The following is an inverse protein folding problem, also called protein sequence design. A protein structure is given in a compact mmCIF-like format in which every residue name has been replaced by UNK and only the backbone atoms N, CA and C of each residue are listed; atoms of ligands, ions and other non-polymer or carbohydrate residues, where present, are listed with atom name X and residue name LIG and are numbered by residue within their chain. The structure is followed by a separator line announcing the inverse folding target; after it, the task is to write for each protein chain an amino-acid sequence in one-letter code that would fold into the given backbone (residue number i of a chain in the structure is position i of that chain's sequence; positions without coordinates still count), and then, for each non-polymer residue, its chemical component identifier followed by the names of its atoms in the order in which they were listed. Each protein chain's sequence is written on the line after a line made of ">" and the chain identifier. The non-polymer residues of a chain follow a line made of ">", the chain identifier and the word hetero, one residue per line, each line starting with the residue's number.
data_IF_601326411622
#
_entry.id   IF_601326411622
#
_cell.length_a   1.000
_cell.length_b   1.000
_cell.length_c   1.000
_cell.angle_alpha   90.00
_cell.angle_beta   90.00
_cell.angle_gamma   90.00
#
_symmetry.space_group_name_H-M   'P 1'
#
loop_
_entity.id
_entity.type
_entity.pdbx_description
1 polymer ?
#
# COMPACT_ATOMS: atom_id res chain seq x y z
N UNK A 1 -4.15 10.43 24.50
CA UNK A 1 -3.05 11.10 25.90
C UNK A 1 -2.75 9.86 27.20
N UNK A 2 -3.86 9.04 27.15
CA UNK A 2 -4.27 7.47 28.24
C UNK A 2 -3.17 6.92 27.32
N UNK A 3 -3.31 6.57 25.53
CA UNK A 3 -2.79 5.10 25.13
C UNK A 3 -0.99 6.00 25.31
N UNK A 4 -0.68 6.94 25.15
CA UNK A 4 0.67 7.81 25.19
C UNK A 4 1.40 7.09 26.51
N UNK A 5 0.39 7.46 27.73
CA UNK A 5 0.95 7.03 29.21
C UNK A 5 1.48 5.70 29.77
N UNK A 6 -0.14 4.63 28.53
CA UNK A 6 -0.05 3.68 29.06
C UNK A 6 -0.38 2.49 27.99
N UNK A 7 0.70 2.95 26.70
CA UNK A 7 0.15 2.13 25.93
C UNK A 7 1.51 1.51 25.69
N UNK A 8 1.85 0.30 25.05
CA UNK A 8 3.19 0.19 24.44
C UNK A 8 2.61 0.12 22.79
N UNK A 9 3.96 0.21 22.35
CA UNK A 9 3.83 -0.12 20.74
C UNK A 9 3.15 -1.69 19.90
N UNK A 10 2.40 -1.83 19.38
CA UNK A 10 2.14 -2.65 18.67
C UNK A 10 2.96 -3.04 17.81
N UNK A 11 3.51 -4.52 17.95
CA UNK A 11 4.54 -5.16 17.71
C UNK A 11 3.87 -6.55 16.79
N UNK A 12 3.84 -7.11 15.20
CA UNK A 12 3.34 -8.12 15.33
C UNK A 12 3.15 -9.00 15.71
N UNK A 13 2.36 -10.07 16.03
CA UNK A 13 2.03 -11.58 16.87
C UNK A 13 2.89 -12.25 16.61
N UNK A 14 3.62 -12.89 15.53
CA UNK A 14 4.23 -13.58 14.34
C UNK A 14 5.78 -13.39 15.34
N UNK A 15 5.85 -12.21 16.14
CA UNK A 15 7.37 -11.85 16.49
C UNK A 15 7.46 -12.54 18.30
N UNK A 16 6.41 -12.85 18.74
CA UNK A 16 6.54 -13.96 20.08
C UNK A 16 7.24 -13.43 20.65
N UNK A 17 7.15 -11.89 21.28
CA UNK A 17 7.82 -11.75 22.03
C UNK A 17 6.58 -10.29 22.63
N UNK A 18 7.10 -9.57 23.90
CA UNK A 18 6.41 -8.13 24.34
C UNK A 18 7.10 -7.21 23.47
N UNK A 19 6.57 -5.81 23.45
CA UNK A 19 7.64 -4.66 22.93
C UNK A 19 8.32 -4.21 23.74
N UNK A 20 9.72 -4.09 23.48
CA UNK A 20 10.43 -3.21 24.10
C UNK A 20 10.87 -1.74 23.53
N UNK A 21 11.08 -0.86 24.74
CA UNK A 21 11.36 0.58 24.45
C UNK A 21 11.96 1.03 23.04
N UNK A 22 13.13 -0.36 23.12
CA UNK A 22 13.96 0.20 21.34
C UNK A 22 13.00 0.20 20.01
N UNK A 23 11.44 -0.88 20.34
CA UNK A 23 10.87 -0.64 19.33
C UNK A 23 10.14 0.72 18.55
N UNK A 24 10.63 1.65 19.43
CA UNK A 24 9.93 2.95 19.67
C UNK A 24 10.38 3.56 18.37
N UNK A 25 11.86 3.32 18.32
CA UNK A 25 12.47 3.57 17.21
C UNK A 25 12.81 2.40 15.92
N UNK A 26 12.74 0.86 16.29
CA UNK A 26 13.56 0.12 15.19
C UNK A 26 12.83 -0.05 14.66
N UNK A 27 11.09 -0.17 14.76
CA UNK A 27 9.49 -0.73 14.26
C UNK A 27 8.78 0.58 13.46
N UNK A 28 9.57 1.69 13.45
CA UNK A 28 9.63 3.00 12.17
C UNK A 28 10.37 3.48 10.72
N UNK A 29 9.77 3.65 9.91
CA UNK A 29 10.19 4.12 8.89
C UNK A 29 11.36 5.69 8.66
N UNK A 30 12.39 5.75 8.13
CA UNK A 30 12.94 6.88 8.51
C UNK A 30 11.89 8.22 8.06
N UNK A 31 10.88 7.70 7.14
CA UNK A 31 10.04 8.90 6.50
C UNK A 31 9.01 8.85 7.32
N UNK A 32 8.77 8.43 8.06
CA UNK A 32 7.39 8.56 9.11
C UNK A 32 7.09 9.86 9.19
N UNK A 33 6.43 10.11 9.61
CA UNK A 33 5.98 11.76 9.75
C UNK A 33 4.26 12.05 10.54
N UNK A 34 3.50 11.10 10.29
CA UNK A 34 2.32 11.47 11.28
C UNK A 34 2.07 10.05 11.80
N UNK A 35 1.23 10.45 12.98
CA UNK A 35 1.11 9.37 14.45
C UNK A 35 -0.44 9.38 13.96
N UNK A 36 -0.45 7.96 13.86
CA UNK A 36 -2.07 7.50 13.60
C UNK A 36 -2.11 6.22 13.43
N UNK A 37 -1.50 5.66 12.81
CA UNK A 37 -1.04 4.14 12.14
C UNK A 37 -0.67 3.37 13.79
N UNK A 38 -1.15 1.92 12.91
CA UNK A 38 -0.66 1.00 14.40
C UNK A 38 0.35 0.22 14.04
N UNK A 39 0.01 -0.05 12.09
CA UNK A 39 1.18 -0.87 11.85
C UNK A 39 2.15 -0.44 11.15
N UNK A 40 3.51 -0.56 11.01
CA UNK A 40 4.55 0.35 10.34
C UNK A 40 4.34 -0.04 9.00
N UNK A 41 5.03 0.24 8.12
CA UNK A 41 5.13 -0.37 6.47
C UNK A 41 6.61 -0.97 6.50
N UNK A 42 6.74 -1.87 7.00
CA UNK A 42 7.63 -3.35 7.26
C UNK A 42 8.56 -3.18 6.15
N UNK A 43 8.07 -3.02 4.69
CA UNK A 43 9.35 -2.83 3.63
C UNK A 43 10.37 -1.61 3.65
N UNK A 44 9.43 -0.69 4.48
CA UNK A 44 10.27 0.65 4.30
C UNK A 44 10.96 0.27 5.20
N UNK A 45 11.09 -0.53 6.44
CA UNK A 45 12.66 -0.49 7.15
C UNK A 45 14.12 -1.15 6.62
N UNK A 46 14.00 -1.50 5.76
CA UNK A 46 15.10 -1.51 4.80
C UNK A 46 15.82 -0.35 3.81
N UNK A 47 15.03 0.61 3.82
CA UNK A 47 15.91 1.87 3.42
C UNK A 47 16.04 3.01 4.85
N UNK A 48 17.61 2.66 4.79
CA UNK A 48 18.31 3.19 5.45
C UNK A 48 18.61 4.80 4.67
N UNK A 49 19.46 6.21 5.42
CA UNK A 49 20.11 7.59 4.65
C UNK A 49 20.94 6.70 3.22
N UNK A 50 21.80 5.90 3.99
CA UNK A 50 22.39 5.24 2.78
C UNK A 50 22.02 5.24 1.62
N UNK A 51 20.96 4.16 2.07
CA UNK A 51 20.47 3.83 0.43
C UNK A 51 19.14 5.14 -0.46
N UNK A 52 18.48 5.45 0.39
CA UNK A 52 18.46 7.10 0.01
C UNK A 52 19.13 7.54 -0.51
N UNK A 53 20.44 8.09 0.07
CA UNK A 53 20.83 8.91 -0.69
C UNK A 53 21.81 8.37 -2.51
N UNK A 54 21.85 7.52 -2.05
CA UNK A 54 22.36 6.35 -3.08
C UNK A 54 21.58 6.39 -4.44
N UNK A 55 20.13 6.38 -3.78
CA UNK A 55 18.97 6.31 -5.08
C UNK A 55 18.63 7.86 -5.49
N UNK A 56 18.98 8.63 -4.47
CA UNK A 56 18.77 10.06 -4.97
C UNK A 56 20.14 10.33 -6.31
N UNK A 57 20.73 9.92 -5.82
CA UNK A 57 22.33 10.03 -6.71
C UNK A 57 22.60 9.32 -7.37
N UNK A 58 21.40 8.46 -7.87
CA UNK A 58 21.33 8.02 -9.45
C UNK A 58 20.25 7.98 -10.24
N UNK A 59 19.42 9.64 -9.81
CA UNK A 59 18.29 10.42 -10.11
C UNK A 59 17.25 9.66 -10.13
N UNK A 60 16.96 9.08 -9.33
CA UNK A 60 15.73 8.55 -8.94
C UNK A 60 15.08 9.23 -8.19
N UNK A 61 13.91 9.57 -8.27
CA UNK A 61 12.81 10.20 -7.90
C UNK A 61 11.98 9.66 -6.72
N UNK A 62 12.04 10.19 -5.65
CA UNK A 62 11.10 9.09 -4.58
C UNK A 62 10.18 10.33 -4.32
N UNK A 63 8.50 10.00 -3.61
CA UNK A 63 7.55 10.71 -3.45
C UNK A 63 6.98 9.31 -2.27
N UNK A 64 5.49 9.78 -1.78
CA UNK A 64 5.56 8.95 -0.63
C UNK A 64 3.81 9.07 -0.47
N UNK A 65 3.25 8.42 -0.24
CA UNK A 65 1.97 8.46 -0.12
C UNK A 65 1.22 8.16 1.62
N UNK A 66 0.28 8.39 2.11
CA UNK A 66 0.22 8.56 3.48
C UNK A 66 -0.97 7.26 3.57
N UNK A 67 -0.88 6.50 4.45
CA UNK A 67 -1.54 5.06 4.58
C UNK A 67 -1.94 4.95 5.91
N UNK A 68 -3.25 5.60 6.71
CA UNK A 68 -3.57 5.17 8.04
C UNK A 68 -3.32 3.36 8.21
N UNK A 69 -2.69 2.55 8.50
CA UNK A 69 -3.03 0.95 8.67
C UNK A 69 -3.75 0.58 9.76
N UNK A 70 -4.48 0.09 10.18
CA UNK A 70 -5.39 -0.11 11.33
C UNK A 70 -4.46 -1.57 11.78
N UNK A 71 -5.38 -2.27 12.73
CA UNK A 71 -4.97 -2.89 13.45
C UNK A 71 -5.54 -4.37 13.08
N UNK A 72 -6.28 -4.50 12.24
CA UNK A 72 -6.81 -5.30 11.15
C UNK A 72 -5.92 -6.17 10.12
N UNK A 73 -4.95 -4.89 10.03
CA UNK A 73 -3.73 -5.49 8.76
C UNK A 73 -2.88 -7.13 9.51
N UNK A 74 -2.82 -7.27 10.85
CA UNK A 74 -2.42 -8.04 11.17
C UNK A 74 -3.08 -9.63 11.17
N UNK A 75 -4.73 -9.67 11.08
CA UNK A 75 -5.28 -10.75 11.29
C UNK A 75 -5.44 -11.63 10.27
N UNK A 76 -4.93 -13.09 10.53
CA UNK A 76 -4.84 -13.99 9.55
C UNK A 76 -6.15 -14.08 9.06
N UNK A 77 -6.51 -14.60 7.40
CA UNK A 77 -7.81 -15.12 6.56
C UNK A 77 -8.31 -16.42 7.55
N UNK A 78 -8.86 -16.03 8.45
CA UNK A 78 -9.89 -17.12 8.79
C UNK A 78 -11.04 -18.20 8.05
N UNK A 79 -11.19 -17.43 6.82
CA UNK A 79 -12.68 -17.71 5.82
C UNK A 79 -11.97 -18.47 4.68
N UNK A 80 -12.25 -20.12 4.45
CA UNK A 80 -11.88 -20.96 3.72
C UNK A 80 -12.27 -20.36 2.14
N UNK A 81 -13.25 -19.25 2.47
CA UNK A 81 -13.03 -18.65 0.91
C UNK A 81 -12.76 -17.21 0.81
N UNK A 82 -11.88 -16.74 0.62
CA UNK A 82 -11.83 -15.33 0.38
C UNK A 82 -12.65 -14.26 -0.38
N UNK A 83 -13.76 -14.62 -0.79
CA UNK A 83 -14.73 -13.44 -1.05
C UNK A 83 -15.50 -13.19 0.27
N UNK A 84 -15.41 -13.94 1.17
CA UNK A 84 -16.18 -13.72 2.55
C UNK A 84 -15.26 -12.64 3.77
N UNK A 85 -13.63 -12.51 3.09
CA UNK A 85 -12.99 -12.28 4.14
C UNK A 85 -13.54 -10.90 3.73
N UNK A 86 -13.28 -10.28 4.99
CA UNK A 86 -13.63 -8.54 5.10
C UNK A 86 -12.48 -7.93 5.00
N UNK A 87 -11.95 -7.09 4.00
CA UNK A 87 -10.94 -6.11 4.07
C UNK A 87 -11.26 -4.88 5.30
N UNK A 88 -10.71 -4.24 5.81
CA UNK A 88 -10.89 -3.16 6.72
C UNK A 88 -10.74 -1.58 6.01
N UNK A 89 -11.62 -1.33 5.65
CA UNK A 89 -10.89 0.07 4.79
C UNK A 89 -9.89 1.21 5.76
N UNK A 90 -9.15 1.23 5.02
CA UNK A 90 -7.79 2.06 5.32
C UNK A 90 -8.25 3.45 4.51
N UNK A 91 -8.04 4.63 5.54
CA UNK A 91 -7.90 6.51 4.46
C UNK A 91 -6.26 6.20 4.66
N UNK A 92 -6.55 6.90 3.01
CA UNK A 92 -4.79 7.10 2.57
C UNK A 92 -4.96 9.04 2.24
N UNK A 93 -3.90 9.10 2.03
CA UNK A 93 -3.73 10.67 1.52
C UNK A 93 -2.68 10.73 0.03
N UNK A 94 -2.74 11.18 -0.98
CA UNK A 94 -2.00 11.20 -2.23
C UNK A 94 -1.83 12.72 -2.46
N UNK A 95 -0.59 13.71 -2.60
CA UNK A 95 -0.42 14.83 -3.08
C UNK A 95 -0.99 14.92 -4.16
N UNK A 96 -1.32 16.19 -5.02
CA UNK A 96 -1.64 16.49 -6.23
C UNK A 96 -0.51 16.54 -7.27
N UNK A 97 0.61 16.71 -6.58
CA UNK A 97 2.01 16.30 -7.49
C UNK A 97 2.05 15.51 -7.94
N UNK A 98 1.93 13.99 -6.80
CA UNK A 98 2.30 12.69 -7.10
C UNK A 98 1.10 12.06 -8.05
N UNK A 99 0.05 12.77 -7.75
CA UNK A 99 -1.08 12.44 -9.05
C UNK A 99 -0.75 13.35 -10.23
N UNK A 100 -0.39 14.25 -10.28
CA UNK A 100 0.38 14.81 -11.88
C UNK A 100 1.81 13.98 -12.08
N UNK A 101 2.70 13.81 -11.38
CA UNK A 101 3.89 12.71 -11.67
C UNK A 101 3.13 11.63 -12.32
N UNK A 102 2.36 10.91 -11.56
CA UNK A 102 1.90 9.66 -12.60
C UNK A 102 0.91 9.85 -13.65
N UNK A 103 0.14 10.81 -13.76
CA UNK A 103 -0.54 11.78 -15.12
C UNK A 103 0.54 11.49 -16.51
N UNK A 104 1.59 12.26 -16.02
CA UNK A 104 2.35 12.69 -16.97
C UNK A 104 3.36 11.40 -17.67
N UNK A 105 3.23 10.22 -16.78
CA UNK A 105 3.87 8.99 -17.33
C UNK A 105 4.79 8.84 -17.87
N UNK A 106 5.29 7.55 -18.65
CA UNK A 106 6.82 7.77 -18.76
C UNK A 106 7.75 6.98 -18.26
N UNK A 107 7.36 7.29 -16.91
CA UNK A 107 8.41 6.83 -15.64
C UNK A 107 7.60 5.47 -15.24
N UNK A 108 8.78 4.26 -14.81
CA UNK A 108 8.67 3.79 -13.78
C UNK A 108 8.21 3.78 -12.44
N UNK A 109 7.03 3.02 -11.84
CA UNK A 109 6.73 3.19 -10.52
C UNK A 109 7.19 2.11 -9.37
N UNK A 110 8.21 2.32 -8.88
CA UNK A 110 8.37 1.46 -7.92
C UNK A 110 7.67 1.37 -6.34
N UNK A 111 6.86 0.72 -6.30
CA UNK A 111 5.95 0.60 -4.96
C UNK A 111 7.00 0.24 -3.71
N UNK A 112 7.20 0.62 -2.73
CA UNK A 112 7.68 0.28 -1.27
C UNK A 112 6.88 -0.06 -0.43
N UNK A 113 6.35 -1.64 0.00
CA UNK A 113 5.20 -2.22 0.32
C UNK A 113 4.50 -2.61 0.00
N UNK A 114 3.12 -3.39 0.45
CA UNK A 114 2.11 -3.79 -0.81
C UNK A 114 0.88 -2.78 -0.03
N UNK A 115 0.97 -1.93 0.96
CA UNK A 115 0.18 -0.85 1.29
C UNK A 115 0.25 0.22 0.59
N UNK A 116 1.74 0.27 0.29
CA UNK A 116 1.49 1.40 -1.27
C UNK A 116 0.85 1.03 -2.61
N UNK A 117 0.99 -0.43 -2.87
CA UNK A 117 0.27 -0.58 -3.92
C UNK A 117 -0.81 -0.40 -3.82
N UNK A 118 -1.57 -1.17 -2.85
CA UNK A 118 -2.97 -1.07 -2.46
C UNK A 118 -3.38 0.27 -2.68
N UNK A 119 -2.42 1.81 -2.06
CA UNK A 119 -2.83 2.85 -2.25
C UNK A 119 -2.98 3.31 -4.07
N UNK A 120 -1.88 3.09 -4.57
CA UNK A 120 -1.45 3.72 -5.74
C UNK A 120 -2.52 2.96 -6.51
N UNK A 121 -2.92 1.69 -6.30
CA UNK A 121 -4.20 1.66 -8.05
C UNK A 121 -5.30 1.19 -7.45
N UNK A 122 -5.79 1.95 -6.02
CA UNK A 122 -7.06 2.90 -5.27
C UNK A 122 -7.20 3.98 -6.32
N UNK A 123 -6.19 5.26 -6.56
CA UNK A 123 -6.29 6.00 -7.08
C UNK A 123 -7.17 5.99 -8.66
N UNK A 124 -7.18 4.79 -9.12
CA UNK A 124 -8.11 4.33 -10.38
C UNK A 124 -9.00 4.96 -10.40
N UNK A 125 -9.33 3.79 -9.60
CA UNK A 125 -10.91 3.72 -9.01
C UNK A 125 -11.77 5.04 -8.41
N UNK A 126 -10.65 5.34 -7.34
CA UNK A 126 -10.92 6.66 -6.90
C UNK A 126 -11.51 7.81 -7.87
N UNK A 127 -10.53 7.65 -8.88
CA UNK A 127 -10.48 8.64 -10.43
C UNK A 127 -11.88 8.31 -11.10
N UNK A 128 -12.42 7.29 -11.19
CA UNK A 128 -13.37 7.21 -12.26
C UNK A 128 -14.71 7.30 -11.10
N UNK A 129 -14.76 7.53 -10.19
CA UNK A 129 -15.80 7.79 -8.77
C UNK A 129 -16.26 9.41 -9.41
N UNK A 130 -14.68 10.20 -9.32
CA UNK A 130 -14.98 11.25 -9.84
C UNK A 130 -15.59 11.69 -10.82
N UNK A 131 -15.45 10.82 -12.36
CA UNK A 131 -15.90 11.18 -13.75
C UNK A 131 -17.40 10.72 -13.71
N UNK A 132 -17.82 9.89 -12.79
CA UNK A 132 -19.30 9.40 -12.92
C UNK A 132 -20.16 10.00 -11.85
N UNK A 133 -19.42 10.41 -10.79
CA UNK A 133 -20.29 11.10 -9.06
C UNK A 133 -19.67 12.24 -9.33
N UNK A 134 -19.36 13.35 -10.16
CA UNK A 134 -18.04 14.18 -9.46
C UNK A 134 -17.59 14.86 -8.43
N UNK A 135 -17.04 13.56 -7.56
CA UNK A 135 -16.27 13.28 -6.42
C UNK A 135 -15.76 12.16 -6.17
N UNK A 136 -14.64 11.98 -5.69
CA UNK A 136 -14.16 10.67 -5.63
C UNK A 136 -14.64 10.14 -4.11
N UNK A 137 -14.64 8.76 -4.30
CA UNK A 137 -15.55 7.44 -3.16
C UNK A 137 -14.46 6.55 -2.54
N UNK A 138 -14.33 6.45 -1.49
CA UNK A 138 -13.79 4.82 -0.61
C UNK A 138 -14.05 3.76 -2.23
N UNK A 139 -12.49 3.54 -2.30
CA UNK A 139 -12.91 2.24 -2.97
C UNK A 139 -13.02 0.90 -2.40
N UNK A 140 -14.24 0.67 -2.53
CA UNK A 140 -14.56 -0.49 -1.73
C UNK A 140 -14.06 -2.34 -2.35
N UNK A 141 -14.06 -3.49 -2.01
CA UNK A 141 -13.14 -4.30 -1.68
C UNK A 141 -13.06 -5.06 -3.00
N UNK A 142 -14.26 -5.28 -3.47
CA UNK A 142 -14.49 -6.00 -4.90
C UNK A 142 -14.48 -5.20 -5.98
N UNK A 143 -14.28 -3.67 -6.42
CA UNK A 143 -14.43 -2.67 -7.64
C UNK A 143 -13.81 -3.02 -8.46
N UNK A 144 -12.76 -3.77 -8.39
CA UNK A 144 -11.51 -3.97 -9.44
C UNK A 144 -12.63 -5.27 -10.28
N UNK A 145 -13.11 -5.76 -9.69
CA UNK A 145 -13.95 -6.92 -10.26
C UNK A 145 -15.34 -6.56 -10.58
N UNK A 146 -15.88 -6.33 -9.92
CA UNK A 146 -17.10 -5.61 -10.13
C UNK A 146 -18.05 -5.32 -11.43
N UNK A 147 -17.11 -4.96 -12.24
CA UNK A 147 -17.39 -4.47 -13.50
C UNK A 147 -16.35 -4.25 -14.50
N UNK A 148 -16.29 -3.97 -15.64
CA UNK A 148 -15.32 -3.79 -16.57
C UNK A 148 -15.14 -2.21 -16.64
N UNK A 149 -13.64 -1.51 -16.58
CA UNK A 149 -14.08 -0.27 -16.70
C UNK A 149 -13.48 0.11 -17.99
N UNK A 150 -13.76 1.24 -18.58
CA UNK A 150 -13.74 1.56 -20.03
C UNK A 150 -12.21 2.58 -19.87
N UNK A 151 -12.74 4.16 -18.84
CA UNK A 151 -11.61 4.91 -18.83
C UNK A 151 -10.36 4.24 -18.74
N UNK A 152 -9.22 5.06 -18.83
CA UNK A 152 -7.99 5.13 -19.07
C UNK A 152 -7.75 5.65 -17.61
N UNK A 153 -6.33 5.49 -17.16
CA UNK A 153 -5.68 5.38 -16.10
C UNK A 153 -5.36 6.89 -16.07
N UNK A 154 -5.25 7.06 -17.33
CA UNK A 154 -5.06 8.93 -17.48
C UNK A 154 -6.30 9.99 -17.31
N UNK A 155 -7.45 9.71 -17.77
CA UNK A 155 -8.50 9.94 -17.34
C UNK A 155 -8.67 10.24 -15.87
N UNK A 156 -8.56 8.74 -15.49
CA UNK A 156 -9.36 8.81 -14.02
C UNK A 156 -8.13 9.60 -12.76
N UNK A 157 -7.34 10.05 -13.49
CA UNK A 157 -5.79 10.76 -12.34
C UNK A 157 -6.60 12.29 -12.99
N UNK A 158 -6.20 12.78 -14.31
CA UNK A 158 -6.91 14.29 -14.68
C UNK A 158 -8.35 14.08 -13.72
N UNK A 159 -9.52 13.39 -13.24
CA UNK A 159 -10.51 13.76 -12.72
C UNK A 159 -10.20 14.21 -11.45
N UNK A 160 -8.74 13.44 -10.91
CA UNK A 160 -8.56 13.57 -9.52
C UNK A 160 -8.27 14.96 -9.24
N UNK A 161 -7.13 15.46 -10.32
CA UNK A 161 -6.15 16.48 -10.53
C UNK A 161 -7.71 17.52 -10.58
N UNK A 162 -8.27 17.98 -11.31
CA UNK A 162 -9.60 18.88 -11.53
C UNK A 162 -10.59 19.07 -10.35
N UNK A 163 -11.12 17.71 -9.93
CA UNK A 163 -11.38 17.70 -8.69
C UNK A 163 -10.67 18.57 -7.28
N UNK A 164 -9.59 18.30 -7.06
CA UNK A 164 -8.80 19.24 -6.46
C UNK A 164 -8.44 20.51 -6.43
N UNK A 165 -8.30 21.22 -7.76
CA UNK A 165 -8.33 21.97 -7.82
C UNK A 165 -9.57 22.83 -8.02
N UNK A 166 -10.60 21.91 -8.64
CA UNK A 166 -12.05 23.08 -8.23
C UNK A 166 -12.19 23.10 -6.55
N UNK A 167 -11.95 22.26 -5.90
CA UNK A 167 -11.82 22.39 -4.15
C UNK A 167 -10.65 23.19 -3.50
N UNK A 168 -9.60 23.83 -4.32
CA UNK A 168 -8.51 24.24 -3.62
C UNK A 168 -7.74 23.18 -2.82
N UNK A 169 -7.75 21.87 -3.27
CA UNK A 169 -7.33 21.32 -2.28
C UNK A 169 -6.15 20.33 -3.27
N UNK A 170 -4.97 20.87 -1.89
CA UNK A 170 -3.21 20.01 -2.56
C UNK A 170 -3.52 18.63 -2.29
N UNK A 171 -4.01 17.87 -1.41
CA UNK A 171 -4.25 16.54 -1.28
C UNK A 171 -5.33 15.62 -1.61
N UNK A 172 -5.40 14.46 -2.25
CA UNK A 172 -6.26 13.82 -2.01
C UNK A 172 -6.30 13.09 -0.79
N UNK A 173 -7.65 12.96 0.06
CA UNK A 173 -8.67 12.08 1.13
C UNK A 173 -9.34 11.28 0.82
N UNK A 174 -9.31 10.23 0.94
CA UNK A 174 -10.25 8.93 0.49
C UNK A 174 -9.86 7.65 1.36
N UNK A 175 -10.75 6.87 1.31
CA UNK A 175 -10.17 5.39 2.06
C UNK A 175 -10.23 4.32 0.75
N UNK A 176 -9.24 3.01 1.22
CA UNK A 176 -9.42 1.95 0.50
C UNK A 176 -9.56 0.93 1.35
N UNK A 177 -10.78 -0.02 0.69
CA UNK A 177 -10.89 -1.61 0.96
C UNK A 177 -10.50 -2.46 0.10
N UNK A 178 -9.58 -2.02 -0.81
CA UNK A 178 -8.90 -3.04 -2.05
C UNK A 178 -8.47 -3.82 -1.58
N UNK A 179 -9.02 -4.95 -2.30
CA UNK A 179 -8.30 -6.38 -2.26
C UNK A 179 -7.80 -6.37 -3.53
N UNK A 180 -6.35 -7.15 -3.72
CA UNK A 180 -5.40 -7.70 -5.08
C UNK A 180 -5.56 -8.96 -5.05
N UNK A 181 -6.08 -9.88 -5.82
CA UNK A 181 -5.83 -11.44 -6.04
C UNK A 181 -5.57 -11.50 -7.30
N UNK A 182 -4.93 -12.38 -8.13
CA UNK A 182 -4.46 -13.25 -9.24
C UNK A 182 -5.94 -12.72 -9.95
N UNK A 183 -4.96 -12.29 -11.27
CA UNK A 183 -6.38 -11.35 -12.51
C UNK A 183 -6.45 -10.16 -11.97
N UNK A 184 -5.77 -9.65 -10.64
CA UNK A 184 -5.63 -7.91 -11.20
C UNK A 184 -5.05 -7.40 -11.92
N UNK A 185 -6.01 -6.25 -12.86
CA UNK A 185 -4.81 -5.30 -13.90
C UNK A 185 -4.34 -4.27 -12.89
N UNK A 186 -2.96 -4.84 -12.93
CA UNK A 186 -1.84 -3.34 -12.30
C UNK A 186 -1.72 -2.19 -13.43
N UNK A 187 -2.02 -0.75 -12.55
CA UNK A 187 -1.84 0.41 -13.65
C UNK A 187 -1.48 1.10 -13.24
N UNK A 188 -0.52 1.03 -11.93
CA UNK A 188 0.58 2.26 -11.65
C UNK A 188 1.84 1.31 -11.45
N UNK A 189 1.57 0.65 -10.53
CA UNK A 189 3.01 -0.28 -10.43
C UNK A 189 3.30 -1.36 -11.15
N UNK A 190 4.49 -0.72 -11.05
CA UNK A 190 5.79 -1.46 -12.54
C UNK A 190 6.73 -2.53 -11.60
N UNK A 191 6.92 -2.17 -10.42
CA UNK A 191 7.62 -2.98 -9.44
C UNK A 191 7.33 -2.79 -8.34
N UNK A 192 7.40 -3.74 -7.27
CA UNK A 192 7.48 -4.25 -6.05
C UNK A 192 9.06 -4.63 -4.95
N UNK A 193 8.94 -3.89 -4.39
CA UNK A 193 9.59 -4.12 -2.92
C UNK A 193 8.82 -4.46 -1.98
N UNK A 194 8.63 -5.82 -1.44
CA UNK A 194 8.01 -6.37 -0.13
C UNK A 194 8.79 -7.16 0.77
N UNK A 195 8.16 -7.34 2.34
CA UNK A 195 8.64 -8.93 2.70
C UNK A 195 8.20 -10.26 2.24
N UNK A 196 8.65 -11.30 2.37
CA UNK A 196 7.83 -12.39 2.12
C UNK A 196 6.86 -12.83 3.46
N UNK A 197 5.45 -12.95 2.93
CA UNK A 197 4.48 -13.36 3.73
C UNK A 197 3.98 -14.40 4.06
N UNK A 198 3.47 -14.75 5.31
CA UNK A 198 2.90 -16.08 5.56
C UNK A 198 2.09 -16.71 4.93
N UNK A 199 1.77 -18.04 4.39
CA UNK A 199 1.36 -18.28 3.66
C UNK A 199 -0.69 -17.99 4.65
N UNK A 200 -2.00 -17.70 3.58
CA UNK A 200 -3.07 -17.57 4.28
C UNK A 200 -3.46 -16.10 4.46
N UNK A 201 -2.68 -15.58 3.71
CA UNK A 201 -2.62 -13.97 4.12
C UNK A 201 -2.89 -13.06 2.78
N UNK A 202 -4.01 -11.75 2.60
CA UNK A 202 -4.07 -11.46 1.54
C UNK A 202 -2.89 -10.76 1.15
N UNK A 203 -1.89 -10.77 1.94
CA UNK A 203 -0.61 -10.20 0.87
C UNK A 203 0.31 -11.30 0.20
N UNK A 204 0.22 -12.26 0.40
CA UNK A 204 0.14 -13.34 0.01
C UNK A 204 0.28 -13.43 -1.73
N UNK A 205 -1.52 -13.29 -1.49
CA UNK A 205 -2.45 -12.87 -2.63
C UNK A 205 -2.18 -11.98 -3.76
N UNK A 206 -1.66 -10.87 -2.99
CA UNK A 206 -1.33 -9.40 -3.77
C UNK A 206 0.29 -9.79 -4.88
N UNK A 207 1.15 -10.74 -3.76
CA UNK A 207 2.39 -10.99 -4.25
C UNK A 207 1.78 -11.80 -5.22
N UNK A 208 0.80 -12.65 -5.41
CA UNK A 208 0.91 -13.48 -6.81
C UNK A 208 0.13 -13.55 -7.93
N UNK A 209 -0.61 -12.21 -7.69
CA UNK A 209 -1.51 -11.15 -8.44
C UNK A 209 -0.40 -10.60 -8.97
N UNK A 210 0.66 -10.51 -8.35
CA UNK A 210 1.77 -9.03 -9.28
C UNK A 210 2.96 -10.43 -9.76
N UNK A 211 3.20 -11.45 -9.61
CA UNK A 211 4.02 -12.70 -10.07
C UNK A 211 3.42 -13.23 -11.49
N UNK A 212 1.79 -12.78 -11.68
CA UNK A 212 0.96 -13.84 -12.96
C UNK A 212 0.81 -15.07 -12.00
N UNK A 213 1.07 -15.37 -10.89
CA UNK A 213 0.38 -16.51 -10.41
C UNK A 213 1.82 -17.61 -9.93
N UNK A 214 2.94 -17.49 -10.52
CA UNK A 214 4.29 -17.80 -9.73
C UNK A 214 4.96 -17.76 -8.89
N UNK A 215 4.52 -17.38 -7.49
CA UNK A 215 4.49 -16.92 -6.22
C UNK A 215 5.46 -18.02 -5.73
N UNK A 216 5.18 -19.41 -5.64
CA UNK A 216 5.60 -20.30 -5.17
C UNK A 216 7.54 -20.38 -5.80
N UNK A 217 7.88 -20.00 -7.24
CA UNK A 217 8.95 -19.92 -7.25
C UNK A 217 9.74 -19.17 -6.58
N UNK A 218 9.33 -17.97 -6.51
CA UNK A 218 9.94 -16.47 -5.85
C UNK A 218 10.09 -17.71 -3.89
N UNK A 219 9.54 -17.51 -4.06
CA UNK A 219 9.18 -18.78 -2.28
C UNK A 219 10.30 -19.68 -1.93
N UNK A 220 10.60 -20.80 -2.98
CA UNK A 220 10.91 -21.76 -2.77
C UNK A 220 12.58 -21.60 -2.94
N UNK A 221 12.94 -20.62 -4.24
CA UNK A 221 13.74 -19.79 -4.00
C UNK A 221 14.49 -19.08 -2.47
N UNK A 222 13.89 -18.28 -2.05
CA UNK A 222 13.92 -17.78 -0.66
C UNK A 222 14.67 -18.89 0.22
N UNK A 223 13.65 -19.80 0.67
CA UNK A 223 13.90 -20.91 1.51
C UNK A 223 14.97 -21.92 1.75
N UNK A 224 15.49 -22.11 0.20
CA UNK A 224 16.54 -22.50 -0.39
C UNK A 224 17.81 -21.85 -0.52
N UNK A 225 17.43 -20.56 -0.19
CA UNK A 225 18.99 -19.66 0.28
C UNK A 225 18.65 -18.63 1.50
N UNK A 226 18.40 -18.97 2.84
CA UNK A 226 18.28 -18.52 4.17
C UNK A 226 17.46 -17.00 4.10
N UNK A 227 17.14 -16.75 2.69
CA UNK A 227 16.19 -15.80 3.00
C UNK A 227 15.19 -15.02 4.62
N UNK A 228 15.27 -14.15 5.09
CA UNK A 228 14.59 -14.19 6.00
C UNK A 228 13.06 -13.91 5.81
N UNK A 229 12.49 -14.30 6.50
CA UNK A 229 10.61 -14.39 6.36
C UNK A 229 9.91 -13.40 7.10
N UNK A 230 9.12 -12.77 7.07
CA UNK A 230 8.58 -11.60 7.71
C UNK A 230 9.75 -10.58 8.15
N UNK A 231 8.90 -9.54 8.66
CA UNK A 231 9.71 -8.21 9.13
C UNK A 231 9.06 -7.89 10.53
#
# INVERSE_FOLDING_TARGET
>A
RVLEICGTIPIPPYLNRESETIDIERYQTLYARFRGSVAAPTAGLHFTENVLSAIRGRGIDTDTVCLHVGAGTFLPVKESEIARHPMHREPFAVSIDLLRKLRDGGRKVIAVGTTSVRTLESLFYAGVSCIENGHPHDVEQWSPYDREYTHSTEEAIDALIQYLESQGLDELKTGTGIIIVPGFRFRFTDYLVTNFHQPESTLILLVSAFLGGDWRRVYDYALANDFRFLS
#
